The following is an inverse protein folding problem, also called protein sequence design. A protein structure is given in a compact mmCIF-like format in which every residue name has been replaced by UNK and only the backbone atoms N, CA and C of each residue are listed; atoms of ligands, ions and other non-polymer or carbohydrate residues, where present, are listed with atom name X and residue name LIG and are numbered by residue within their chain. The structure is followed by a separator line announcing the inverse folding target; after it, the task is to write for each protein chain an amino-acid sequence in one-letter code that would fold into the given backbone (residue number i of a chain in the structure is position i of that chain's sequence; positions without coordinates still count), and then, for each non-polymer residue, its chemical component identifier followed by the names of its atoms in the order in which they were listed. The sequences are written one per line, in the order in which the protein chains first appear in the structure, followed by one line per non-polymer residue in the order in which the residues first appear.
data_IF_139872904940
#
_entry.id   IF_139872904940
#
_cell.length_a   1.000
_cell.length_b   1.000
_cell.length_c   1.000
_cell.angle_alpha   90.00
_cell.angle_beta   90.00
_cell.angle_gamma   90.00
#
_symmetry.space_group_name_H-M   'P 1'
#
loop_
_entity.id
_entity.type
_entity.pdbx_description
1 polymer ?
#
# COMPACT_ATOMS: atom_id res chain seq x y z
N UNK A 1 -2.31 1.66 5.38
CA UNK A 1 -1.66 0.73 6.12
C UNK A 1 -1.99 0.61 7.46
N UNK A 2 -1.90 -0.94 8.10
CA UNK A 2 -1.99 -0.79 9.40
C UNK A 2 -1.00 -1.65 9.87
N UNK A 3 0.19 -2.03 9.45
CA UNK A 3 1.50 -2.68 9.34
C UNK A 3 2.45 -1.28 9.33
N UNK A 4 3.31 -1.16 10.15
CA UNK A 4 4.73 -0.40 10.17
C UNK A 4 5.50 -0.51 8.51
N UNK A 5 5.70 -1.78 8.37
CA UNK A 5 6.85 -2.26 6.76
C UNK A 5 5.40 -3.16 5.92
N UNK A 6 5.90 -2.18 4.83
CA UNK A 6 4.58 -2.94 3.86
C UNK A 6 5.63 -3.54 2.71
N UNK A 7 5.68 -4.73 2.29
CA UNK A 7 6.81 -5.46 0.98
C UNK A 7 5.77 -6.08 0.01
N UNK A 8 5.43 -5.29 -1.25
CA UNK A 8 5.02 -6.05 -1.85
C UNK A 8 5.69 -6.38 -3.12
N UNK A 9 4.33 -7.68 -4.01
CA UNK A 9 4.92 -7.92 -4.96
C UNK A 9 4.54 -7.19 -6.29
N UNK A 10 5.34 -7.46 -7.46
CA UNK A 10 5.41 -6.86 -8.59
C UNK A 10 4.14 -6.85 -9.20
N UNK A 11 3.15 -7.90 -8.92
CA UNK A 11 1.61 -8.60 -9.33
C UNK A 11 0.46 -7.76 -8.25
N UNK A 12 1.47 -7.25 -7.00
CA UNK A 12 -0.06 -6.61 -6.24
C UNK A 12 -0.86 -5.65 -6.51
N UNK A 13 -2.06 -5.12 -6.56
CA UNK A 13 -3.14 -4.45 -7.27
C UNK A 13 -3.74 -4.14 -5.39
N UNK A 14 -4.15 -2.48 -5.17
CA UNK A 14 -4.59 -1.55 -4.20
C UNK A 14 -5.51 -1.39 -4.79
N UNK A 15 -6.33 -0.61 -3.54
CA UNK A 15 -7.43 -0.19 -4.32
C UNK A 15 -8.94 0.34 -2.94
N UNK A 16 -9.37 1.11 -3.25
CA UNK A 16 -10.42 1.55 -2.28
C UNK A 16 -12.08 1.40 -2.68
N UNK A 17 -12.05 0.84 -3.07
CA UNK A 17 -13.16 0.29 -3.76
C UNK A 17 -14.51 0.78 -3.30
N UNK A 18 -14.45 1.51 -1.75
CA UNK A 18 -16.22 1.26 -1.26
C UNK A 18 -17.11 2.36 -1.91
N UNK A 19 -16.18 3.40 -2.76
CA UNK A 19 -16.71 4.94 -3.10
C UNK A 19 -17.32 4.33 -4.18
N UNK A 20 -17.23 3.00 -5.27
CA UNK A 20 -18.30 2.27 -5.93
C UNK A 20 -19.27 2.30 -5.54
N UNK A 21 -19.68 1.54 -4.25
CA UNK A 21 -20.70 1.21 -3.64
C UNK A 21 -21.27 2.85 -2.66
N UNK A 22 -20.68 3.82 -3.21
CA UNK A 22 -21.43 5.04 -2.69
C UNK A 22 -20.89 5.54 -1.53
N UNK A 23 -20.29 4.44 -0.61
CA UNK A 23 -20.01 4.42 0.52
C UNK A 23 -18.39 5.14 1.02
N UNK A 24 -18.00 6.09 1.97
CA UNK A 24 -16.48 6.80 2.15
C UNK A 24 -15.93 5.81 2.47
N UNK A 25 -14.67 5.51 2.36
CA UNK A 25 -13.89 4.47 2.81
C UNK A 25 -13.25 4.88 4.07
N UNK A 26 -14.09 5.23 5.45
CA UNK A 26 -13.96 5.63 6.38
C UNK A 26 -12.91 5.05 8.02
N UNK A 27 -12.82 3.90 7.62
CA UNK A 27 -12.35 2.50 8.57
C UNK A 27 -11.06 2.96 8.43
N UNK A 28 -10.58 2.29 6.91
CA UNK A 28 -9.13 2.64 6.11
C UNK A 28 -8.85 3.51 6.06
N UNK A 29 -9.35 5.16 6.21
CA UNK A 29 -9.54 6.10 5.96
C UNK A 29 -7.88 7.10 6.87
N UNK A 30 -7.84 6.58 7.95
CA UNK A 30 -6.65 6.87 8.70
C UNK A 30 -5.36 6.48 8.39
N UNK A 31 -5.92 4.89 8.09
CA UNK A 31 -4.38 4.60 7.79
C UNK A 31 -3.52 4.42 6.44
N UNK A 32 -4.44 5.07 5.45
CA UNK A 32 -4.04 5.66 4.36
C UNK A 32 -3.58 6.47 3.70
N UNK A 33 -4.10 7.63 4.69
CA UNK A 33 -3.57 9.53 5.05
C UNK A 33 -2.23 9.03 5.87
N UNK A 34 -2.07 8.42 6.67
CA UNK A 34 -0.75 8.60 7.10
C UNK A 34 0.41 7.85 6.64
N UNK A 35 0.11 6.96 5.57
CA UNK A 35 1.10 6.46 4.87
C UNK A 35 1.37 7.25 3.29
N UNK A 36 0.15 7.41 2.68
CA UNK A 36 0.79 8.59 1.75
C UNK A 36 0.25 10.09 1.35
N UNK A 37 0.07 10.63 2.62
CA UNK A 37 -0.98 12.05 2.97
C UNK A 37 -1.76 12.18 2.26
N UNK A 38 -2.68 13.43 2.97
CA UNK A 38 -4.06 13.57 2.32
C UNK A 38 -4.75 13.54 1.14
N UNK A 39 -3.43 14.61 0.30
CA UNK A 39 -3.61 14.73 -1.45
C UNK A 39 -3.73 14.15 -1.72
N UNK A 40 -2.74 12.81 -2.28
CA UNK A 40 -2.69 11.28 -2.50
C UNK A 40 -3.70 10.53 -2.05
N UNK A 41 -4.01 10.03 -1.33
CA UNK A 41 -5.44 9.85 -0.64
C UNK A 41 -6.48 10.10 -0.96
N UNK A 42 -6.72 11.09 -1.06
CA UNK A 42 -7.90 12.32 -1.49
C UNK A 42 -8.36 11.56 -3.14
N UNK A 43 -7.25 11.71 -4.02
CA UNK A 43 -6.73 11.54 -5.67
C UNK A 43 -8.02 9.41 -5.50
N UNK A 44 -7.35 8.59 -4.55
CA UNK A 44 -7.84 7.42 -4.40
C UNK A 44 -8.71 7.21 -4.14
N UNK A 45 -9.43 7.77 -3.03
CA UNK A 45 -11.12 7.67 -2.26
C UNK A 45 -11.86 8.08 -3.17
N UNK A 46 -11.22 9.08 -4.01
CA UNK A 46 -12.42 9.56 -4.91
C UNK A 46 -13.26 9.04 -5.87
N UNK A 47 -12.01 8.45 -7.13
CA UNK A 47 -11.92 7.98 -8.08
C UNK A 47 -11.94 6.57 -7.90
N UNK A 48 -11.79 5.50 -6.71
CA UNK A 48 -11.33 4.02 -6.55
C UNK A 48 -10.62 3.50 -7.94
N UNK A 49 -9.84 4.48 -8.15
CA UNK A 49 -8.69 3.57 -9.43
C UNK A 49 -7.89 2.63 -8.58
N UNK A 50 -7.80 1.54 -9.53
CA UNK A 50 -6.09 0.36 -8.80
C UNK A 50 -5.00 1.35 -9.08
N UNK A 51 -4.25 1.09 -7.61
CA UNK A 51 -2.55 1.75 -7.16
C UNK A 51 -1.72 0.12 -8.14
N UNK A 52 -0.80 0.23 -8.95
CA UNK A 52 -0.28 -0.50 -9.32
C UNK A 52 1.22 -1.00 -8.03
N UNK A 53 1.88 -2.20 -7.90
CA UNK A 53 2.91 -2.10 -7.05
C UNK A 53 3.77 -0.78 -6.79
N UNK A 54 4.53 -0.83 -8.30
CA UNK A 54 4.91 0.60 -8.71
C UNK A 54 4.39 1.74 -8.19
N UNK A 55 3.77 2.13 -8.30
CA UNK A 55 2.60 3.85 -8.13
C UNK A 55 2.74 3.59 -6.60
N UNK A 56 2.38 2.45 -6.18
CA UNK A 56 2.47 1.93 -3.80
C UNK A 56 3.72 2.36 -3.89
N UNK A 57 4.92 1.81 -4.71
CA UNK A 57 6.34 2.23 -3.49
C UNK A 57 6.21 4.04 -3.96
N UNK A 58 6.08 4.61 -5.35
CA UNK A 58 6.37 5.53 -5.31
C UNK A 58 5.54 6.63 -4.62
N UNK A 59 4.77 6.71 -4.34
CA UNK A 59 3.80 7.46 -3.31
C UNK A 59 3.72 6.69 -1.40
N UNK A 60 4.72 6.51 -1.63
CA UNK A 60 5.29 5.11 -0.23
C UNK A 60 3.78 4.71 0.52
N UNK A 61 3.13 4.15 -0.16
CA UNK A 61 2.22 3.21 0.01
C UNK A 61 2.88 1.85 0.61
N UNK A 62 3.57 1.25 0.07
CA UNK A 62 4.45 0.02 0.34
C UNK A 62 6.40 1.02 -0.03
N UNK A 63 6.65 0.28 0.63
CA UNK A 63 8.04 0.57 1.23
C UNK A 63 9.03 0.02 0.48
N UNK A 64 9.01 -1.11 0.29
CA UNK A 64 9.86 -1.95 -1.30
C UNK A 64 8.38 -2.90 -1.81
N UNK A 65 8.80 -3.14 -3.24
CA UNK A 65 8.40 -4.10 -4.28
C UNK A 65 9.75 -4.97 -4.69
N UNK A 66 9.29 -6.50 -4.61
CA UNK A 66 10.17 -7.59 -5.19
C UNK A 66 9.00 -8.18 -6.39
N UNK A 67 10.13 -9.32 -7.28
CA UNK A 67 9.08 -10.17 -8.01
C UNK A 67 8.60 -11.19 -6.79
N UNK A 68 7.15 -11.72 -7.25
CA UNK A 68 6.65 -12.62 -6.50
C UNK A 68 7.69 -13.75 -6.37
N UNK A 69 8.35 -14.35 -6.74
CA UNK A 69 9.78 -15.14 -6.49
C UNK A 69 10.48 -14.66 -5.30
N UNK A 70 11.11 -13.39 -5.28
CA UNK A 70 12.23 -13.21 -3.94
C UNK A 70 10.98 -12.17 -3.21
N UNK A 71 10.05 -12.52 -2.85
CA UNK A 71 8.98 -11.47 -2.06
C UNK A 71 9.56 -11.95 -0.98
N UNK A 72 9.33 -13.42 -0.37
CA UNK A 72 9.83 -13.86 1.00
C UNK A 72 11.16 -13.72 1.38
N UNK A 73 12.36 -13.67 0.79
CA UNK A 73 13.81 -13.13 0.73
C UNK A 73 13.36 -12.06 0.96
N UNK A 74 12.99 -11.01 0.93
CA UNK A 74 13.10 -9.67 0.69
C UNK A 74 12.54 -9.57 1.56
N UNK A 75 11.32 -10.24 2.25
CA UNK A 75 10.64 -10.12 3.82
C UNK A 75 12.00 -10.71 4.75
N UNK A 76 12.46 -11.64 5.00
CA UNK A 76 13.54 -12.05 5.56
C UNK A 76 14.52 -10.82 5.68
N UNK A 77 14.81 -10.49 4.57
CA UNK A 77 16.10 -9.23 4.65
C UNK A 77 15.61 -8.31 5.49
N UNK A 78 14.30 -8.15 5.99
CA UNK A 78 13.73 -6.93 6.83
C UNK A 78 13.74 -7.65 7.95
N UNK A 79 13.39 -8.76 8.20
CA UNK A 79 13.33 -9.72 9.74
C UNK A 79 14.31 -9.76 10.29
N UNK A 80 15.66 -9.96 9.63
CA UNK A 80 17.33 -10.05 9.90
C UNK A 80 17.50 -8.60 10.83
N UNK A 81 17.02 -7.35 9.67
CA UNK A 81 17.37 -6.24 10.17
C UNK A 81 16.39 -5.82 11.47
N UNK A 82 15.76 -6.31 12.00
CA UNK A 82 14.94 -6.12 12.97
C UNK A 82 15.30 -6.82 13.96
N UNK A 83 15.83 -8.20 14.09
CA UNK A 83 16.49 -9.06 15.14
C UNK A 83 17.82 -9.24 15.11
N UNK A 84 18.29 -7.90 15.03
CA UNK A 84 20.04 -7.87 15.19
C UNK A 84 20.11 -8.16 16.97
#
# INVERSE_FOLDING_TARGET
SACDICIASTDAKFATSEVRLGLAPSTISPYVIRAIGARQASRYFLTAERISARDAKHIGLAHEVADAEDLDKKVQEIIDALLL
#
